data_IF_671114725606
#
_entry.id   IF_671114725606
#
_cell.length_a   1.000
_cell.length_b   1.000
_cell.length_c   1.000
_cell.angle_alpha   90.00
_cell.angle_beta   90.00
_cell.angle_gamma   90.00
#
_symmetry.space_group_name_H-M   'P 1'
#
loop_
_entity.id
_entity.type
_entity.pdbx_description
1 polymer ?
#
# COMPACT_ATOMS: atom_id res chain seq x y z
N UNK A 1 -14.96 -9.92 5.06
CA UNK A 1 -15.08 -10.61 3.59
C UNK A 1 -13.72 -10.96 3.37
N UNK A 2 -13.94 -12.19 2.35
CA UNK A 2 -12.83 -12.47 1.84
C UNK A 2 -12.32 -12.01 1.17
N UNK A 3 -10.17 -12.15 1.48
CA UNK A 3 -9.90 -12.08 0.13
C UNK A 3 -10.35 -12.20 -1.37
N UNK A 4 -10.03 -11.68 -2.57
CA UNK A 4 -10.78 -11.92 -3.92
C UNK A 4 -9.95 -13.34 -4.55
N UNK A 5 -10.83 -13.74 -4.94
CA UNK A 5 -9.84 -15.26 -4.86
C UNK A 5 -8.91 -15.36 -6.15
N UNK A 6 -7.75 -16.15 -6.61
CA UNK A 6 -7.53 -16.06 -8.14
C UNK A 6 -8.29 -16.06 -9.16
N UNK A 7 -9.13 -16.47 -9.26
CA UNK A 7 -10.27 -16.93 -10.23
C UNK A 7 -10.65 -15.40 -10.60
N UNK A 8 -11.47 -14.41 -9.11
CA UNK A 8 -11.41 -13.01 -9.29
C UNK A 8 -10.53 -12.21 -10.05
N UNK A 9 -9.42 -12.71 -9.78
CA UNK A 9 -8.34 -11.55 -10.44
C UNK A 9 -7.91 -12.08 -12.03
N UNK A 10 -8.15 -13.71 -12.69
CA UNK A 10 -8.31 -14.00 -13.56
C UNK A 10 -9.37 -13.44 -14.85
N UNK A 11 -10.55 -13.45 -14.02
CA UNK A 11 -11.61 -13.16 -14.54
C UNK A 11 -11.58 -11.43 -14.87
N UNK A 12 -10.64 -10.50 -14.28
CA UNK A 12 -10.44 -9.06 -14.17
C UNK A 12 -9.94 -8.87 -15.06
N UNK A 13 -8.66 -9.80 -15.56
CA UNK A 13 -7.29 -9.83 -16.59
C UNK A 13 -8.18 -9.73 -18.08
N UNK A 14 -9.12 -10.60 -17.94
CA UNK A 14 -9.66 -11.39 -19.49
C UNK A 14 -10.84 -10.44 -19.66
N UNK A 15 -11.53 -10.40 -18.77
CA UNK A 15 -12.89 -8.83 -19.37
C UNK A 15 -11.96 -7.74 -19.20
N UNK A 16 -11.24 -7.16 -18.29
CA UNK A 16 -11.09 -6.02 -18.97
C UNK A 16 -9.79 -5.80 -20.10
N UNK A 17 -8.88 -6.77 -19.94
CA UNK A 17 -8.33 -6.88 -21.38
C UNK A 17 -8.84 -6.83 -22.67
N UNK A 18 -10.06 -7.71 -22.80
CA UNK A 18 -10.72 -7.82 -24.50
C UNK A 18 -12.14 -6.36 -23.95
N UNK A 19 -12.29 -5.76 -23.04
CA UNK A 19 -13.54 -4.83 -23.11
C UNK A 19 -12.00 -3.74 -23.59
N UNK A 20 -11.14 -3.03 -23.16
CA UNK A 20 -10.01 -2.22 -23.51
C UNK A 20 -9.59 -2.56 -24.91
N UNK A 21 -9.40 -3.53 -25.32
CA UNK A 21 -9.38 -4.19 -26.69
C UNK A 21 -10.14 -3.62 -28.04
N UNK A 22 -11.77 -4.16 -27.35
CA UNK A 22 -12.51 -3.42 -28.22
C UNK A 22 -12.97 -1.92 -28.09
N UNK A 23 -12.57 -1.17 -27.04
CA UNK A 23 -12.45 0.09 -26.96
C UNK A 23 -11.33 0.81 -27.84
N UNK A 24 -10.01 0.31 -28.10
CA UNK A 24 -8.70 0.77 -29.22
C UNK A 24 -9.68 0.43 -30.30
N UNK A 25 -9.94 -0.49 -30.69
CA UNK A 25 -10.88 -1.07 -31.68
C UNK A 25 -11.89 0.37 -32.44
N UNK A 26 -12.89 0.87 -31.66
CA UNK A 26 -13.32 1.98 -31.90
C UNK A 26 -12.85 3.09 -32.74
N UNK A 27 -11.24 3.42 -32.17
CA UNK A 27 -10.03 4.26 -32.25
C UNK A 27 -9.62 3.89 -33.48
N UNK A 28 -9.33 3.18 -33.93
CA UNK A 28 -8.90 2.58 -35.19
C UNK A 28 -9.60 2.20 -35.98
N UNK A 29 -11.14 1.60 -35.62
CA UNK A 29 -12.09 2.34 -36.83
C UNK A 29 -13.34 3.35 -37.39
N UNK A 30 -12.64 4.61 -36.24
CA UNK A 30 -13.08 5.93 -36.55
C UNK A 30 -11.62 7.03 -36.97
N UNK A 31 -10.33 5.78 -36.98
CA UNK A 31 -9.40 7.09 -37.77
C UNK A 31 -8.72 7.57 -36.31
N UNK A 32 -9.12 7.60 -35.19
CA UNK A 32 -8.30 8.09 -33.68
C UNK A 32 -6.70 7.84 -33.66
N UNK A 33 -6.34 6.88 -34.21
CA UNK A 33 -5.05 6.54 -34.19
C UNK A 33 -4.97 5.18 -34.82
N UNK A 34 -3.55 5.21 -35.44
CA UNK A 34 -3.21 3.86 -36.34
C UNK A 34 -1.80 3.07 -35.51
N UNK A 35 -2.03 1.55 -35.83
CA UNK A 35 -1.02 1.14 -34.78
C UNK A 35 -0.16 0.51 -35.94
N UNK A 36 1.17 0.63 -36.01
CA UNK A 36 1.90 0.41 -36.90
C UNK A 36 2.16 -1.36 -37.39
N UNK A 37 2.19 -2.04 -36.66
CA UNK A 37 2.02 -3.37 -37.08
C UNK A 37 0.38 -4.07 -35.86
N UNK A 38 -0.56 -4.08 -37.66
CA UNK A 38 -2.05 -4.47 -37.02
C UNK A 38 -2.24 -5.84 -37.27
N UNK A 39 -1.32 -6.60 -36.93
CA UNK A 39 -1.71 -8.01 -37.29
C UNK A 39 -2.81 -9.10 -36.93
N UNK A 40 -3.81 -8.38 -36.13
CA UNK A 40 -4.72 -8.90 -35.51
C UNK A 40 -6.00 -8.48 -36.02
N UNK A 41 -6.48 -8.10 -37.01
CA UNK A 41 -7.83 -7.42 -37.01
C UNK A 41 -7.70 -6.13 -36.78
N UNK A 42 -6.54 -5.47 -37.15
CA UNK A 42 -6.03 -3.70 -36.85
C UNK A 42 -5.72 -3.47 -35.90
N UNK A 43 -5.63 -4.38 -34.83
CA UNK A 43 -4.89 -4.77 -33.67
C UNK A 43 -3.55 -5.28 -33.54
N UNK A 44 -2.57 -4.38 -32.93
CA UNK A 44 -1.32 -4.61 -32.32
C UNK A 44 -1.11 -6.15 -31.35
N UNK A 45 -0.43 -7.18 -31.68
CA UNK A 45 -0.27 -8.58 -30.45
C UNK A 45 -0.11 -8.60 -29.84
N UNK A 46 0.75 -7.16 -29.13
CA UNK A 46 0.72 -6.61 -27.71
C UNK A 46 -0.20 -6.07 -27.09
N UNK A 47 -1.45 -5.86 -27.68
CA UNK A 47 -2.36 -4.55 -27.15
C UNK A 47 -3.30 -5.36 -25.89
N UNK A 48 -4.22 -6.74 -26.22
CA UNK A 48 -4.03 -7.23 -25.63
C UNK A 48 -4.18 -7.76 -24.36
N UNK A 49 -2.47 -8.11 -24.13
CA UNK A 49 -1.75 -8.53 -22.84
C UNK A 49 -1.16 -7.15 -22.37
N UNK A 50 -1.27 -6.27 -23.21
CA UNK A 50 -1.01 -5.45 -22.25
C UNK A 50 -2.16 -4.43 -21.28
N UNK A 51 -3.54 -4.66 -21.51
CA UNK A 51 -4.42 -4.14 -21.24
C UNK A 51 -4.84 -5.32 -20.34
N UNK A 52 -5.04 -6.54 -20.04
CA UNK A 52 -5.05 -7.70 -19.64
C UNK A 52 -4.18 -7.13 -18.39
N UNK A 53 -2.94 -7.04 -18.49
CA UNK A 53 -1.68 -6.48 -17.12
C UNK A 53 -2.50 -5.44 -16.65
N UNK A 54 -2.74 -3.92 -17.22
CA UNK A 54 -2.98 -2.95 -16.71
C UNK A 54 -4.50 -3.13 -15.61
N UNK A 55 -5.24 -4.29 -16.61
CA UNK A 55 -6.78 -4.45 -15.52
C UNK A 55 -6.12 -5.76 -14.28
N UNK A 56 -4.99 -6.57 -14.15
CA UNK A 56 -4.33 -6.61 -13.48
C UNK A 56 -3.36 -5.70 -12.08
N UNK A 57 -3.30 -5.02 -12.66
CA UNK A 57 -2.56 -4.09 -11.53
C UNK A 57 -3.18 -2.68 -11.32
N UNK A 58 -4.21 -2.53 -11.75
CA UNK A 58 -4.57 -1.06 -11.38
C UNK A 58 -5.07 -1.08 -9.95
N UNK A 59 -5.78 -1.82 -9.93
CA UNK A 59 -6.54 -2.53 -8.18
C UNK A 59 -6.16 -2.63 -7.25
N UNK A 60 -4.88 -3.34 -7.50
CA UNK A 60 -3.52 -3.00 -6.19
C UNK A 60 -2.89 -2.18 -6.50
N UNK A 61 -2.92 -1.01 -6.94
CA UNK A 61 -2.18 0.06 -7.25
C UNK A 61 -3.31 1.11 -6.69
N UNK A 62 -4.27 0.92 -7.00
CA UNK A 62 -5.25 1.88 -5.91
C UNK A 62 -5.42 1.56 -4.78
N UNK A 63 -6.08 0.64 -4.38
CA UNK A 63 -5.82 0.35 -3.00
C UNK A 63 -4.63 0.03 -2.16
N UNK A 64 -3.68 0.37 -3.05
CA UNK A 64 -1.83 0.88 -2.29
C UNK A 64 -2.17 2.08 -1.85
N UNK A 65 -2.89 3.50 -2.71
CA UNK A 65 -2.80 4.40 -3.00
C UNK A 65 -3.66 5.43 -1.59
N UNK A 66 -4.78 4.21 -1.88
CA UNK A 66 -6.03 4.51 -0.71
C UNK A 66 -5.69 3.93 1.03
N UNK A 67 -5.00 2.97 1.31
CA UNK A 67 -4.08 3.11 1.90
C UNK A 67 -3.23 3.96 2.62
N UNK A 68 -2.37 4.56 1.62
CA UNK A 68 -1.11 5.58 2.31
C UNK A 68 -2.17 6.98 2.54
N UNK A 69 -3.30 7.14 1.50
CA UNK A 69 -3.97 8.35 2.13
C UNK A 69 -5.17 8.14 3.01
N UNK A 70 -5.36 7.57 3.59
CA UNK A 70 -5.95 6.98 5.06
C UNK A 70 -7.80 7.48 4.13
N UNK A 71 -7.29 6.96 2.72
CA UNK A 71 -9.13 6.95 2.65
C UNK A 71 -9.90 5.79 2.24
N UNK A 72 -10.98 6.18 2.27
CA UNK A 72 -12.45 5.03 3.39
C UNK A 72 -12.33 3.94 1.64
N UNK A 73 -12.32 2.52 2.07
CA UNK A 73 -12.95 1.90 0.92
C UNK A 73 -14.12 2.13 0.69
N UNK A 74 -14.59 2.10 -0.85
CA UNK A 74 -16.07 2.26 -1.51
C UNK A 74 -16.49 0.39 -1.26
N UNK A 75 -17.77 0.47 -0.80
CA UNK A 75 -18.89 -0.63 -0.21
C UNK A 75 -19.91 -0.29 -1.84
N UNK A 76 -19.16 -1.22 -2.83
CA UNK A 76 -19.72 -1.05 -4.44
C UNK A 76 -20.69 -2.34 -4.66
N UNK A 77 -22.11 -2.50 -4.73
CA UNK A 77 -22.69 -3.14 -5.40
C UNK A 77 -23.01 -3.56 -6.73
N UNK A 78 -22.74 -4.86 -7.23
CA UNK A 78 -22.83 -5.02 -8.92
C UNK A 78 -23.80 -4.12 -9.55
N UNK A 79 -24.72 -3.36 -9.22
CA UNK A 79 -25.26 -2.91 -10.16
C UNK A 79 -24.62 -1.10 -10.15
N UNK A 80 -23.96 -0.48 -8.58
CA UNK A 80 -22.88 0.34 -9.10
C UNK A 80 -21.63 0.13 -9.99
N UNK A 81 -21.09 -1.04 -9.48
CA UNK A 81 -19.66 -1.39 -10.61
C UNK A 81 -20.16 -1.25 -12.11
N UNK A 82 -21.48 -2.10 -12.71
CA UNK A 82 -21.88 -1.71 -13.69
C UNK A 82 -22.25 -0.64 -14.53
N UNK A 83 -23.21 0.53 -13.65
CA UNK A 83 -22.97 1.67 -14.06
C UNK A 83 -21.50 2.66 -14.00
N UNK A 84 -20.81 2.44 -13.53
CA UNK A 84 -19.27 2.45 -13.39
C UNK A 84 -18.78 2.53 -14.75
N UNK A 85 -18.64 1.04 -14.97
CA UNK A 85 -18.29 0.05 -16.38
C UNK A 85 -18.91 0.58 -17.50
N UNK A 86 -20.19 1.00 -17.35
CA UNK A 86 -20.97 1.54 -18.44
C UNK A 86 -20.41 2.31 -18.98
N UNK A 87 -20.07 4.06 -17.68
CA UNK A 87 -20.01 4.82 -17.77
C UNK A 87 -18.15 5.14 -18.18
N UNK A 88 -18.00 4.52 -17.94
CA UNK A 88 -16.38 4.48 -18.48
C UNK A 88 -16.47 4.19 -19.92
N UNK A 89 -17.08 2.99 -20.55
CA UNK A 89 -16.85 2.31 -21.64
C UNK A 89 -17.73 3.54 -23.07
N UNK A 90 -19.00 4.36 -22.07
CA UNK A 90 -19.48 5.04 -22.98
C UNK A 90 -18.33 6.59 -23.30
N UNK A 91 -17.98 6.88 -21.98
CA UNK A 91 -16.61 7.89 -22.32
C UNK A 91 -15.90 7.60 -23.09
N UNK A 92 -15.14 6.08 -23.21
CA UNK A 92 -13.97 5.80 -24.08
C UNK A 92 -14.82 5.98 -25.85
N UNK A 93 -16.00 4.83 -25.87
CA UNK A 93 -16.56 4.81 -27.04
C UNK A 93 -16.66 6.42 -27.99
N UNK A 94 -17.66 6.97 -27.13
CA UNK A 94 -17.78 8.65 -27.68
C UNK A 94 -16.22 9.27 -28.06
N UNK A 95 -15.66 9.25 -27.72
CA UNK A 95 -14.00 9.77 -28.77
C UNK A 95 -13.84 9.46 -29.76
N UNK A 96 -13.95 8.08 -30.27
CA UNK A 96 -13.74 7.65 -31.64
C UNK A 96 -14.85 8.62 -32.45
N UNK A 97 -16.15 8.98 -32.29
CA UNK A 97 -17.11 9.51 -33.35
C UNK A 97 -16.35 11.21 -33.15
N UNK A 98 -16.34 11.29 -31.94
CA UNK A 98 -16.10 12.91 -31.52
C UNK A 98 -14.42 13.57 -31.28
N UNK A 99 -13.61 12.48 -31.30
CA UNK A 99 -12.57 12.64 -31.45
C UNK A 99 -11.52 14.46 -31.83
N UNK A 100 -12.76 14.48 -33.14
CA UNK A 100 -12.06 15.70 -33.67
C UNK A 100 -12.14 16.72 -32.71
N UNK A 101 -13.38 17.06 -32.01
CA UNK A 101 -13.92 18.05 -31.05
C UNK A 101 -12.68 18.43 -29.98
N UNK A 102 -11.39 18.27 -30.21
CA UNK A 102 -10.51 18.37 -28.58
C UNK A 102 -10.46 18.54 -27.86
N UNK A 103 -10.68 19.74 -27.36
CA UNK A 103 -10.66 20.69 -25.84
C UNK A 103 -12.63 20.76 -25.28
N UNK A 104 -13.12 20.88 -26.48
CA UNK A 104 -14.65 20.99 -26.46
C UNK A 104 -15.11 19.15 -25.87
N UNK A 105 -14.87 18.31 -26.88
CA UNK A 105 -14.84 16.92 -25.74
C UNK A 105 -14.12 16.52 -24.77
N UNK A 106 -13.26 17.31 -24.41
CA UNK A 106 -12.82 17.30 -22.54
C UNK A 106 -13.70 18.02 -21.95
N UNK A 107 -14.32 19.06 -22.17
CA UNK A 107 -15.20 19.77 -21.24
C UNK A 107 -16.17 18.81 -21.01
N UNK A 108 -16.66 18.25 -22.21
CA UNK A 108 -17.72 17.46 -22.19
C UNK A 108 -17.48 16.21 -20.92
N UNK A 109 -16.81 15.87 -21.58
CA UNK A 109 -16.03 14.13 -20.32
C UNK A 109 -15.79 14.92 -18.93
N UNK A 110 -15.25 15.88 -19.04
CA UNK A 110 -15.17 16.32 -17.79
C UNK A 110 -16.08 16.76 -16.91
N UNK A 111 -17.32 17.37 -17.42
CA UNK A 111 -18.26 17.64 -16.63
C UNK A 111 -19.49 16.25 -16.78
N UNK A 112 -19.08 15.70 -17.48
CA UNK A 112 -19.96 14.09 -17.05
C UNK A 112 -19.29 12.82 -16.16
N UNK A 113 -17.93 13.46 -15.96
CA UNK A 113 -16.74 13.04 -15.08
C UNK A 113 -17.42 13.70 -13.56
N UNK A 114 -17.64 14.84 -13.28
CA UNK A 114 -17.98 15.85 -12.46
C UNK A 114 -19.76 15.55 -11.82
N UNK A 115 -20.43 15.01 -12.65
CA UNK A 115 -21.67 14.78 -12.87
C UNK A 115 -21.62 13.07 -11.79
N UNK A 116 -20.89 12.65 -12.51
CA UNK A 116 -20.88 11.25 -11.79
C UNK A 116 -19.95 11.16 -10.23
N UNK A 117 -19.49 11.80 -9.74
CA UNK A 117 -18.56 12.45 -8.89
C UNK A 117 -19.42 12.93 -7.78
N UNK A 118 -20.21 13.73 -8.16
CA UNK A 118 -21.27 14.27 -7.21
C UNK A 118 -22.25 13.20 -6.60
N UNK A 119 -22.54 11.86 -6.79
CA UNK A 119 -22.98 10.84 -6.08
C UNK A 119 -21.77 10.27 -5.89
N UNK A 120 -20.78 10.77 -5.70
CA UNK A 120 -19.80 9.64 -4.59
C UNK A 120 -18.84 10.50 -4.08
N UNK A 121 -19.48 10.66 -2.77
CA UNK A 121 -18.76 11.55 -1.36
C UNK A 121 -17.39 10.95 -1.22
N UNK A 122 -16.29 11.02 -1.45
CA UNK A 122 -15.02 10.22 -1.40
C UNK A 122 -13.99 10.75 -1.79
N UNK A 123 -13.61 11.72 -1.02
CA UNK A 123 -12.25 12.83 -1.61
C UNK A 123 -10.91 12.53 -2.35
N UNK A 124 -10.68 10.36 -1.79
CA UNK A 124 -9.90 10.12 -2.19
C UNK A 124 -9.66 9.54 -3.76
N UNK A 125 -10.89 9.49 -3.93
CA UNK A 125 -10.98 9.73 -5.19
C UNK A 125 -10.94 10.00 -6.48
N UNK A 126 -10.90 11.63 -6.33
CA UNK A 126 -10.57 12.76 -6.97
C UNK A 126 -9.10 12.71 -6.75
N UNK A 127 -8.25 12.85 -5.76
CA UNK A 127 -6.86 12.91 -5.90
C UNK A 127 -6.31 11.70 -7.18
N UNK A 128 -6.83 10.38 -6.96
CA UNK A 128 -6.17 9.09 -7.62
C UNK A 128 -6.70 9.50 -9.65
N UNK A 129 -7.81 10.68 -8.99
CA UNK A 129 -8.35 10.53 -10.67
C UNK A 129 -7.76 11.35 -11.21
N UNK A 130 -7.17 12.51 -10.65
CA UNK A 130 -6.42 13.67 -10.75
C UNK A 130 -4.61 13.10 -11.38
N UNK A 131 -4.45 12.00 -10.91
CA UNK A 131 -2.91 11.22 -11.19
C UNK A 131 -3.30 10.97 -11.87
N UNK A 132 -4.05 9.17 -12.26
CA UNK A 132 -4.45 8.73 -13.37
C UNK A 132 -4.49 9.39 -14.77
N UNK A 133 -5.58 10.68 -14.64
CA UNK A 133 -5.06 11.55 -15.52
C UNK A 133 -4.20 12.10 -16.09
N UNK A 134 -3.19 12.06 -15.22
CA UNK A 134 -1.40 12.54 -15.62
C UNK A 134 -0.84 11.32 -16.37
N UNK A 135 -0.45 10.46 -15.32
CA UNK A 135 -0.13 9.55 -15.27
C UNK A 135 -0.12 8.63 -16.62
N UNK A 136 -1.61 8.35 -16.93
CA UNK A 136 -1.70 7.14 -18.13
C UNK A 136 -1.50 8.15 -19.51
N UNK A 137 -2.11 9.23 -19.62
CA UNK A 137 -1.73 9.69 -21.04
C UNK A 137 -0.19 10.14 -21.13
N UNK A 138 0.84 10.44 -20.02
CA UNK A 138 2.19 10.11 -20.55
C UNK A 138 2.81 8.84 -20.62
N UNK A 139 2.20 7.88 -19.86
CA UNK A 139 2.67 6.57 -20.42
C UNK A 139 2.20 6.13 -22.24
N UNK A 140 0.37 6.76 -22.60
CA UNK A 140 0.80 6.39 -23.90
C UNK A 140 1.63 7.33 -25.11
N UNK A 141 1.67 8.67 -24.37
CA UNK A 141 2.66 9.57 -25.18
C UNK A 141 3.78 8.70 -25.52
N UNK A 142 4.58 8.47 -24.41
CA UNK A 142 5.99 7.50 -24.34
C UNK A 142 5.99 6.24 -25.60
N UNK A 143 4.87 5.36 -25.12
CA UNK A 143 4.52 4.50 -26.18
C UNK A 143 4.12 5.22 -27.63
N UNK A 144 3.45 6.30 -27.90
CA UNK A 144 3.33 6.83 -29.21
C UNK A 144 4.67 7.21 -29.63
N UNK A 145 5.68 7.89 -28.98
CA UNK A 145 6.55 8.19 -29.12
C UNK A 145 7.57 7.48 -29.38
N UNK A 146 7.40 6.05 -28.88
CA UNK A 146 8.41 5.05 -29.90
C UNK A 146 8.36 4.51 -30.87
N UNK A 147 6.90 5.06 -31.37
CA UNK A 147 6.75 4.28 -32.80
C UNK A 147 5.38 3.27 -32.82
N UNK A 148 5.21 2.88 -31.28
CA UNK A 148 4.54 1.68 -31.51
C UNK A 148 2.76 1.70 -32.14
N UNK A 149 2.18 2.90 -32.57
CA UNK A 149 1.39 3.71 -32.71
C UNK A 149 1.48 5.18 -32.80
N UNK A 150 0.28 5.84 -33.53
CA UNK A 150 0.49 7.19 -33.38
C UNK A 150 -1.18 7.71 -33.79
N UNK A 151 -1.65 8.79 -32.66
CA UNK A 151 -2.78 9.15 -32.76
C UNK A 151 -2.99 10.67 -34.26
N UNK A 152 -4.06 10.48 -34.90
CA UNK A 152 -4.11 11.22 -36.22
C UNK A 152 -4.00 12.64 -36.00
N UNK A 153 -4.52 13.08 -34.80
CA UNK A 153 -4.80 14.59 -34.51
C UNK A 153 -4.45 14.96 -32.76
N UNK A 154 -3.24 14.78 -32.77
CA UNK A 154 -2.23 15.19 -31.49
C UNK A 154 -2.36 16.59 -31.36
N UNK A 155 -3.09 16.97 -30.04
CA UNK A 155 -3.38 18.45 -29.81
C UNK A 155 -2.72 18.33 -28.03
N UNK A 156 -2.19 17.55 -27.42
CA UNK A 156 -0.88 17.73 -26.30
C UNK A 156 0.22 16.29 -26.34
N UNK A 157 0.83 17.00 -26.92
CA UNK A 157 2.19 16.19 -27.75
C UNK A 157 1.88 15.10 -28.39
N UNK A 158 2.53 14.14 -28.10
CA UNK A 158 1.87 13.00 -28.88
C UNK A 158 0.65 12.38 -28.24
N UNK A 159 -0.24 13.33 -27.89
CA UNK A 159 -1.69 12.20 -27.92
C UNK A 159 -2.99 13.71 -27.65
N UNK A 160 -3.85 13.37 -27.65
CA UNK A 160 -4.84 14.36 -27.67
C UNK A 160 -5.42 14.87 -26.51
N UNK A 161 -6.16 15.77 -26.47
CA UNK A 161 -6.42 16.56 -25.15
C UNK A 161 -7.40 16.60 -24.27
N UNK A 162 -8.20 15.58 -24.96
CA UNK A 162 -9.53 14.63 -24.37
C UNK A 162 -9.10 13.42 -23.91
N UNK A 163 -7.62 12.78 -24.23
CA UNK A 163 -7.48 11.38 -23.28
C UNK A 163 -7.26 11.62 -22.30
N UNK A 164 -6.76 12.72 -21.34
CA UNK A 164 -6.62 12.91 -19.92
C UNK A 164 -8.32 12.74 -18.94
N UNK A 165 -9.14 13.03 -19.79
CA UNK A 165 -10.65 13.23 -19.61
C UNK A 165 -11.21 11.44 -19.39
N UNK A 166 -10.67 10.43 -20.13
CA UNK A 166 -11.22 9.08 -20.13
C UNK A 166 -10.43 8.76 -18.88
N UNK A 167 -9.21 8.97 -18.90
CA UNK A 167 -8.68 8.72 -17.29
C UNK A 167 -9.39 8.90 -15.92
N UNK A 168 -10.15 10.48 -16.14
CA UNK A 168 -10.63 10.25 -15.19
C UNK A 168 -11.98 9.33 -14.47
N UNK A 169 -12.58 8.83 -16.17
CA UNK A 169 -13.97 7.91 -15.95
C UNK A 169 -13.03 6.54 -15.20
N UNK A 170 -11.82 6.19 -15.81
CA UNK A 170 -11.21 5.02 -15.27
C UNK A 170 -10.77 4.32 -14.23
N UNK A 171 -10.31 5.63 -13.23
CA UNK A 171 -10.22 6.27 -12.09
C UNK A 171 -11.60 5.94 -10.93
N UNK A 172 -12.57 6.14 -11.50
CA UNK A 172 -14.04 5.93 -10.91
C UNK A 172 -14.11 4.17 -10.93
N UNK A 173 -13.93 3.58 -12.28
CA UNK A 173 -14.33 2.38 -12.28
C UNK A 173 -13.37 1.60 -11.33
N UNK A 174 -11.80 1.62 -11.36
CA UNK A 174 -10.64 1.17 -10.58
C UNK A 174 -11.37 1.05 -9.20
N UNK A 175 -11.69 2.62 -8.85
CA UNK A 175 -12.54 2.52 -7.49
C UNK A 175 -13.67 1.57 -6.74
N UNK A 176 -14.50 1.67 -7.42
CA UNK A 176 -15.70 0.43 -7.45
C UNK A 176 -15.23 -1.03 -7.80
N UNK A 177 -14.60 -1.34 -8.93
CA UNK A 177 -13.53 -3.24 -8.76
C UNK A 177 -13.16 -3.33 -7.72
N UNK A 178 -12.58 -1.74 -6.56
CA UNK A 178 -11.62 -2.15 -5.68
C UNK A 178 -12.61 -2.56 -4.20
N UNK A 179 -13.81 -1.71 -4.08
CA UNK A 179 -15.09 -1.78 -3.47
C UNK A 179 -15.11 -3.47 -4.11
N UNK A 180 -15.53 -3.78 -4.86
CA UNK A 180 -16.35 -4.88 -5.04
C UNK A 180 -15.83 -5.97 -5.03
N UNK A 181 -14.33 -6.38 -4.98
CA UNK A 181 -13.30 -6.96 -5.22
C UNK A 181 -13.00 -7.33 -3.32
N UNK A 182 -13.73 -6.30 -2.18
CA UNK A 182 -13.76 -6.55 -1.14
C UNK A 182 -12.90 -5.48 -0.25
N UNK A 183 -12.74 -4.19 -1.05
CA UNK A 183 -11.98 -3.24 -0.50
C UNK A 183 -10.90 -2.92 0.60
N UNK A 184 -10.47 -4.21 1.55
CA UNK A 184 -9.48 -3.74 2.58
C UNK A 184 -8.24 -4.55 1.91
N UNK A 185 -7.44 -3.59 2.40
CA UNK A 185 -5.88 -4.20 1.74
C UNK A 185 -5.99 -5.86 2.91
N UNK A 186 -4.96 -6.76 2.89
CA UNK A 186 -4.62 -7.21 3.43
C UNK A 186 -4.22 -6.61 4.96
N UNK A 187 -4.84 -7.09 5.87
CA UNK A 187 -4.60 -6.64 7.51
C UNK A 187 -2.72 -6.97 7.73
N UNK A 188 -2.32 -6.44 7.80
CA UNK A 188 -0.82 -6.89 8.13
C UNK A 188 -1.04 -7.36 9.45
N UNK A 189 -2.08 -7.40 10.41
CA UNK A 189 -2.01 -7.94 11.83
C UNK A 189 -1.74 -9.84 11.37
N UNK A 190 -2.28 -9.91 10.48
CA UNK A 190 -2.25 -11.59 9.78
C UNK A 190 -0.90 -11.87 9.40
N UNK A 191 -0.16 -11.64 8.95
CA UNK A 191 0.88 -11.63 8.24
C UNK A 191 2.04 -12.14 8.86
N UNK A 192 2.22 -13.50 8.52
CA UNK A 192 3.88 -14.78 8.95
C UNK A 192 4.88 -14.13 8.69
N UNK A 193 5.33 -13.42 9.11
CA UNK A 193 7.02 -12.79 8.40
C UNK A 193 7.82 -14.12 8.81
N UNK A 194 8.65 -14.29 7.42
CA UNK A 194 10.42 -14.80 7.98
C UNK A 194 11.09 -13.93 8.71
N UNK A 195 11.87 -14.15 9.81
CA UNK A 195 12.55 -13.83 10.30
C UNK A 195 13.78 -12.46 9.20
N UNK A 196 14.33 -13.24 8.12
CA UNK A 196 14.21 -12.30 7.25
C UNK A 196 13.83 -11.52 6.60
N UNK A 197 12.33 -11.63 6.30
CA UNK A 197 11.33 -10.57 5.70
C UNK A 197 11.52 -9.57 7.49
N UNK A 198 11.02 -9.89 8.14
CA UNK A 198 10.79 -9.17 9.35
C UNK A 198 12.22 -8.02 9.56
N UNK A 199 13.19 -8.68 9.62
CA UNK A 199 14.62 -7.68 10.00
C UNK A 199 14.51 -6.76 8.94
N UNK A 200 14.38 -7.49 7.27
CA UNK A 200 14.45 -6.15 6.11
C UNK A 200 13.42 -5.10 6.45
N UNK A 201 12.10 -5.50 6.58
CA UNK A 201 10.78 -4.75 6.88
C UNK A 201 11.16 -3.64 7.58
N UNK A 202 11.61 -3.85 9.17
CA UNK A 202 12.01 -3.10 10.12
C UNK A 202 13.64 -2.18 9.65
N UNK A 203 14.35 -2.72 9.23
CA UNK A 203 15.63 -2.21 8.74
C UNK A 203 15.47 -1.01 7.51
N UNK A 204 14.25 -1.06 6.63
CA UNK A 204 13.65 -0.15 5.34
C UNK A 204 12.43 0.71 6.26
N UNK A 205 12.43 0.25 7.44
CA UNK A 205 11.16 1.51 8.07
C UNK A 205 11.70 2.69 8.55
N UNK A 206 11.72 4.06 7.75
CA UNK A 206 12.13 4.87 7.47
C UNK A 206 12.74 5.77 9.17
N UNK A 207 11.66 5.65 10.05
CA UNK A 207 12.15 6.15 11.49
C UNK A 207 13.08 5.62 12.39
N UNK A 208 13.75 3.90 11.63
CA UNK A 208 14.77 3.37 12.10
C UNK A 208 16.07 3.95 11.52
N UNK A 209 15.34 3.61 10.13
CA UNK A 209 16.50 3.56 9.38
C UNK A 209 17.79 5.10 9.16
N UNK A 210 16.75 6.13 9.16
CA UNK A 210 16.63 7.39 9.20
C UNK A 210 18.47 7.78 11.02
N UNK A 211 17.64 7.40 11.67
CA UNK A 211 18.39 6.96 12.73
C UNK A 211 19.35 5.79 13.31
N UNK A 212 19.97 5.36 11.93
CA UNK A 212 21.36 4.55 11.69
C UNK A 212 20.39 3.19 13.06
N UNK A 213 19.61 2.94 13.63
CA UNK A 213 19.05 1.32 13.87
C UNK A 213 19.09 0.52 12.92
N UNK A 214 19.47 -0.68 13.10
CA UNK A 214 19.14 -1.70 12.42
C UNK A 214 19.30 -2.82 13.64
N UNK A 215 18.38 -3.79 12.97
CA UNK A 215 17.77 -4.70 13.62
C UNK A 215 19.08 -6.00 13.12
N UNK A 216 20.12 -6.86 13.83
CA UNK A 216 21.24 -7.26 13.34
C UNK A 216 20.52 -8.94 13.50
N UNK A 217 19.74 -9.31 13.89
CA UNK A 217 19.20 -10.72 14.39
C UNK A 217 18.04 -10.88 14.82
N UNK A 218 17.27 -11.83 14.28
CA UNK A 218 15.91 -12.62 14.89
C UNK A 218 16.00 -13.74 15.09
N UNK A 219 15.44 -14.68 16.26
CA UNK A 219 15.14 -15.81 16.48
C UNK A 219 14.24 -16.45 15.64
N UNK A 220 14.58 -17.84 14.87
CA UNK A 220 13.61 -18.14 14.17
C UNK A 220 12.37 -18.41 15.32
N UNK A 221 11.81 -18.49 15.72
CA UNK A 221 11.09 -18.81 16.89
C UNK A 221 10.41 -17.25 17.05
N UNK A 222 11.02 -16.09 16.89
CA UNK A 222 10.67 -14.76 17.13
C UNK A 222 10.97 -14.43 18.77
N UNK A 223 11.43 -15.25 19.75
CA UNK A 223 11.65 -15.04 21.25
C UNK A 223 13.01 -14.16 21.34
N UNK A 224 13.99 -14.03 20.36
CA UNK A 224 15.01 -13.48 20.49
C UNK A 224 15.00 -12.43 19.25
N UNK A 225 15.66 -10.82 19.68
CA UNK A 225 16.04 -9.84 18.42
C UNK A 225 17.44 -9.18 19.28
N UNK A 226 18.10 -8.89 18.27
CA UNK A 226 19.63 -8.02 18.67
C UNK A 226 19.41 -6.81 17.53
N UNK A 227 18.98 -5.38 17.91
CA UNK A 227 19.34 -4.14 17.60
C UNK A 227 20.40 -4.00 17.38
N UNK A 228 21.37 -2.84 17.23
CA UNK A 228 22.46 -2.16 17.28
C UNK A 228 22.03 -0.54 16.52
N UNK A 229 22.32 0.35 16.84
CA UNK A 229 22.51 1.55 16.77
C UNK A 229 23.86 1.99 16.24
N UNK A 230 23.99 2.50 14.89
CA UNK A 230 25.59 2.73 14.63
C UNK A 230 25.89 4.24 15.27
N UNK A 231 27.05 4.69 15.74
CA UNK A 231 27.50 5.89 16.01
C UNK A 231 27.35 6.89 14.77
N UNK A 232 26.48 7.95 14.21
CA UNK A 232 26.51 8.89 13.42
C UNK A 232 26.25 9.89 13.46
N UNK A 233 26.92 10.87 12.92
CA UNK A 233 26.89 12.37 12.93
C UNK A 233 25.36 12.84 13.03
N UNK A 234 24.51 12.11 12.37
CA UNK A 234 23.42 12.54 11.87
C UNK A 234 22.47 12.20 13.59
N UNK A 235 22.61 11.54 14.49
CA UNK A 235 22.29 10.82 15.96
C UNK A 235 23.08 11.38 16.97
N UNK A 236 24.15 12.27 16.84
CA UNK A 236 24.53 13.09 17.95
C UNK A 236 24.06 13.93 18.85
N UNK A 237 24.00 13.62 19.82
CA UNK A 237 23.40 15.25 20.34
C UNK A 237 24.54 16.16 20.73
N UNK A 238 24.16 17.26 21.24
CA UNK A 238 25.00 18.53 21.56
C UNK A 238 26.36 18.25 22.09
N UNK A 239 26.46 16.86 23.16
CA UNK A 239 28.01 16.70 23.52
C UNK A 239 28.38 15.69 22.47
N UNK A 240 28.04 15.03 21.67
CA UNK A 240 28.86 14.13 20.58
C UNK A 240 28.70 12.38 21.09
N UNK A 241 27.64 12.53 21.95
CA UNK A 241 27.25 11.19 22.54
C UNK A 241 25.76 10.95 21.86
N UNK A 242 25.49 9.28 21.55
CA UNK A 242 24.22 9.29 20.62
C UNK A 242 22.89 9.85 21.53
N UNK A 243 22.02 10.30 20.49
CA UNK A 243 21.00 11.17 21.03
C UNK A 243 20.21 10.34 21.83
N UNK A 244 19.69 10.59 23.02
CA UNK A 244 19.13 9.80 23.56
C UNK A 244 17.21 9.59 23.34
N UNK A 245 16.80 9.98 22.36
CA UNK A 245 15.51 9.59 21.03
C UNK A 245 15.89 8.66 20.43
N UNK A 246 17.27 8.50 20.08
CA UNK A 246 17.52 7.57 19.11
C UNK A 246 17.81 6.19 19.76
N UNK A 247 18.36 6.22 20.97
CA UNK A 247 18.27 4.76 21.57
C UNK A 247 16.51 4.78 22.57
N UNK A 248 15.67 5.32 23.02
CA UNK A 248 14.87 4.96 23.01
C UNK A 248 13.68 4.21 21.53
N UNK A 249 14.03 5.08 20.51
CA UNK A 249 13.31 4.58 19.01
C UNK A 249 13.70 3.01 18.93
N UNK A 250 15.32 2.93 19.30
CA UNK A 250 15.61 1.25 19.13
C UNK A 250 14.90 0.14 19.66
N UNK A 251 14.43 0.61 21.20
CA UNK A 251 13.59 -0.37 21.85
C UNK A 251 12.39 -0.16 21.54
N UNK A 252 11.32 0.87 20.96
CA UNK A 252 9.83 0.95 21.07
C UNK A 252 9.44 0.13 20.04
N UNK A 253 9.76 -0.35 18.76
CA UNK A 253 9.03 -1.47 17.96
C UNK A 253 9.46 -2.86 18.34
N UNK A 254 10.45 -3.07 19.05
CA UNK A 254 10.99 -4.70 19.23
C UNK A 254 9.83 -5.39 19.79
N UNK A 255 9.70 -5.49 20.85
CA UNK A 255 9.25 -6.11 22.24
C UNK A 255 7.37 -6.27 21.31
N UNK A 256 6.81 -5.30 21.16
CA UNK A 256 5.72 -5.22 20.74
C UNK A 256 5.72 -5.78 19.81
N UNK A 257 6.72 -6.07 18.52
CA UNK A 257 6.46 -6.89 16.85
C UNK A 257 7.10 -8.04 17.28
N UNK A 258 7.82 -8.52 18.20
CA UNK A 258 7.92 -9.94 18.38
C UNK A 258 6.81 -10.63 18.64
N UNK A 259 6.01 -10.13 19.63
CA UNK A 259 4.85 -10.77 20.15
C UNK A 259 3.68 -10.65 19.40
N UNK A 260 3.52 -9.62 18.30
CA UNK A 260 2.70 -9.54 17.17
C UNK A 260 2.70 -10.75 16.16
N UNK A 261 4.60 -11.46 15.71
CA UNK A 261 4.97 -12.19 15.28
C UNK A 261 4.51 -13.46 15.67
N UNK A 262 4.96 -13.98 17.18
CA UNK A 262 4.84 -14.82 17.38
C UNK A 262 3.08 -15.09 17.96
N UNK A 263 2.22 -14.29 18.29
CA UNK A 263 1.01 -14.83 17.89
C UNK A 263 0.60 -15.42 16.67
N UNK A 264 0.67 -14.57 15.68
CA UNK A 264 0.54 -14.49 14.07
C UNK A 264 0.80 -16.24 14.00
N UNK A 265 1.91 -16.64 14.16
CA UNK A 265 2.68 -17.74 14.36
C UNK A 265 1.63 -19.04 14.95
N UNK A 266 1.00 -18.74 15.97
CA UNK A 266 0.02 -19.42 16.59
C UNK A 266 -1.67 -19.10 15.95
N UNK A 267 -1.56 -18.76 14.72
CA UNK A 267 -2.97 -18.35 14.11
C UNK A 267 -3.75 -17.43 15.45
N UNK A 268 -3.18 -16.12 15.87
CA UNK A 268 -3.39 -15.34 16.56
C UNK A 268 -3.90 -13.91 15.56
N UNK A 269 -4.86 -13.18 15.34
CA UNK A 269 -4.58 -11.89 15.03
C UNK A 269 -4.68 -11.20 16.55
N UNK A 270 -3.77 -10.14 16.03
CA UNK A 270 -3.27 -9.45 17.21
C UNK A 270 -3.04 -7.75 16.98
N UNK A 271 -2.82 -6.99 17.67
CA UNK A 271 -2.95 -5.37 17.54
C UNK A 271 -2.17 -5.16 18.81
N UNK A 272 -0.62 -4.55 18.24
CA UNK A 272 0.30 -4.55 19.61
C UNK A 272 0.79 -2.87 19.67
N UNK A 273 0.94 -2.12 20.91
CA UNK A 273 1.41 -1.20 20.97
C UNK A 273 2.38 -0.83 22.03
N UNK A 274 3.22 0.18 22.18
CA UNK A 274 3.90 0.34 23.71
C UNK A 274 2.53 1.42 23.36
N UNK A 275 2.68 0.87 25.13
CA UNK A 275 1.65 2.09 25.91
C UNK A 275 2.29 2.85 26.95
N UNK A 276 3.63 2.75 27.17
CA UNK A 276 4.33 3.51 27.81
C UNK A 276 5.73 3.46 28.11
N UNK A 277 6.88 3.99 28.69
CA UNK A 277 8.18 3.67 28.53
C UNK A 277 8.63 4.66 29.49
N UNK A 278 10.14 4.52 29.63
CA UNK A 278 10.80 5.11 30.62
C UNK A 278 12.38 4.74 30.01
N UNK A 279 13.27 5.98 30.20
CA UNK A 279 14.70 5.19 29.49
C UNK A 279 15.48 6.33 30.85
N UNK A 280 16.51 5.37 31.62
CA UNK A 280 17.28 5.98 32.23
C UNK A 280 19.01 5.60 31.41
N UNK A 281 19.44 6.81 31.39
CA UNK A 281 20.63 7.01 30.77
C UNK A 281 22.09 6.86 31.58
N UNK A 282 22.29 6.26 32.05
CA UNK A 282 23.64 6.12 32.60
C UNK A 282 24.69 6.68 32.22
N UNK A 283 25.25 6.42 31.50
CA UNK A 283 26.12 7.37 30.83
C UNK A 283 26.46 7.58 29.22
N UNK A 284 27.01 8.25 28.43
CA UNK A 284 27.30 9.11 27.37
C UNK A 284 27.66 7.87 26.23
N UNK A 285 27.10 7.48 25.71
CA UNK A 285 26.91 6.79 24.62
C UNK A 285 27.88 7.18 23.63
N UNK A 286 28.76 6.90 23.68
CA UNK A 286 30.01 7.71 22.77
C UNK A 286 30.21 6.13 21.70
N UNK A 287 30.25 5.20 21.66
CA UNK A 287 30.65 4.33 20.80
C UNK A 287 29.05 3.67 20.34
N UNK A 288 29.38 2.92 18.91
CA UNK A 288 27.78 2.04 19.02
C UNK A 288 27.08 0.96 19.92
N UNK A 289 25.48 1.36 20.05
CA UNK A 289 25.55 0.19 20.75
C UNK A 289 24.58 -0.76 20.29
N UNK A 290 24.35 -1.55 21.46
CA UNK A 290 23.31 -2.93 21.18
C UNK A 290 22.28 -3.42 21.74
N UNK A 291 21.49 -3.63 21.66
CA UNK A 291 20.40 -4.16 22.78
C UNK A 291 19.75 -5.36 22.16
N UNK A 292 20.34 -6.20 23.61
CA UNK A 292 19.60 -7.66 23.20
C UNK A 292 18.08 -7.82 23.66
N UNK A 293 16.76 -8.26 23.16
CA UNK A 293 15.95 -8.82 23.50
C UNK A 293 15.60 -9.97 23.64
N UNK A 294 15.37 -10.74 25.13
CA UNK A 294 14.72 -11.34 24.83
C UNK A 294 13.69 -12.65 25.79
N UNK A 295 12.61 -12.84 24.74
CA UNK A 295 11.55 -13.51 25.76
C UNK A 295 11.84 -14.56 25.75
N UNK A 296 11.23 -14.91 27.21
CA UNK A 296 10.86 -16.51 27.94
C UNK A 296 9.38 -17.33 27.17
N UNK A 297 9.91 -18.67 26.81
CA UNK A 297 8.26 -19.02 26.57
C UNK A 297 7.62 -19.42 27.37
N UNK A 298 7.39 -18.95 29.03
CA UNK A 298 6.97 -19.17 30.04
C UNK A 298 6.17 -17.34 29.88
N UNK A 299 6.78 -16.77 29.69
CA UNK A 299 6.10 -15.27 29.30
C UNK A 299 5.16 -15.38 28.31
N UNK A 300 5.50 -15.73 26.95
CA UNK A 300 4.66 -16.41 25.67
C UNK A 300 3.58 -16.71 26.54
N UNK A 301 3.74 -17.72 26.98
CA UNK A 301 2.73 -18.26 27.30
C UNK A 301 1.51 -17.99 28.69
N UNK A 302 2.02 -17.36 29.21
CA UNK A 302 1.40 -16.51 30.76
C UNK A 302 0.64 -15.23 29.60
N UNK A 303 0.80 -15.05 28.74
CA UNK A 303 0.67 -13.73 27.77
C UNK A 303 -0.49 -14.41 26.51
N UNK A 304 -0.20 -15.24 26.34
CA UNK A 304 -1.51 -15.65 25.70
C UNK A 304 -2.24 -16.64 26.42
N UNK A 305 -2.51 -17.17 27.50
CA UNK A 305 -3.39 -17.64 28.59
C UNK A 305 -4.31 -15.91 28.91
N UNK A 306 -3.54 -14.94 29.42
CA UNK A 306 -4.02 -13.38 29.54
C UNK A 306 -4.80 -13.06 28.65
N UNK A 307 -4.28 -13.60 27.31
CA UNK A 307 -5.05 -12.80 26.09
C UNK A 307 -6.15 -13.68 25.73
N UNK A 308 -5.84 -14.94 25.86
CA UNK A 308 -7.54 -15.96 25.38
C UNK A 308 -8.75 -15.71 26.75
N UNK A 309 -8.00 -15.25 27.77
CA UNK A 309 -9.12 -15.30 28.63
C UNK A 309 -9.67 -13.66 28.71
N UNK A 310 -8.84 -12.93 28.49
CA UNK A 310 -9.37 -11.05 28.58
C UNK A 310 -9.65 -10.55 27.57
N UNK A 311 -8.66 -11.12 26.33
CA UNK A 311 -8.82 -10.73 25.25
C UNK A 311 -7.46 -9.71 24.92
N UNK A 312 -6.59 -8.98 25.81
CA UNK A 312 -5.71 -8.38 25.91
C UNK A 312 -5.36 -8.62 27.34
N UNK A 313 -3.50 -7.89 26.87
CA UNK A 313 -2.82 -8.21 28.01
C UNK A 313 -1.62 -6.77 28.36
N UNK A 314 -1.30 -6.10 29.57
CA UNK A 314 0.58 -5.66 29.34
C UNK A 314 0.93 -6.36 29.96
N UNK A 315 2.02 -6.09 29.55
CA UNK A 315 3.50 -6.46 30.09
C UNK A 315 4.51 -5.03 29.75
N UNK A 316 5.58 -5.36 31.05
CA UNK A 316 6.45 -4.26 31.07
C UNK A 316 7.62 -5.34 31.00
N UNK A 317 8.72 -4.91 30.08
CA UNK A 317 9.98 -5.16 29.85
C UNK A 317 10.95 -4.35 30.07
N UNK A 318 11.91 -4.79 30.73
CA UNK A 318 13.40 -4.12 30.91
C UNK A 318 14.48 -4.66 29.84
N UNK A 319 14.76 -3.53 29.37
CA UNK A 319 15.97 -3.72 28.22
C UNK A 319 17.31 -2.92 28.30
N UNK A 320 18.64 -3.44 27.81
CA UNK A 320 19.31 -2.79 28.35
C UNK A 320 20.37 -2.14 27.26
N UNK A 321 20.56 -0.79 26.69
CA UNK A 321 21.81 -0.30 25.43
C UNK A 321 23.07 -0.34 26.25
N UNK A 322 23.74 -1.65 25.72
CA UNK A 322 25.30 -1.69 26.12
C UNK A 322 26.41 -0.97 24.49
N UNK A 323 27.14 -1.02 25.03
CA UNK A 323 28.31 -0.15 24.10
C UNK A 323 29.30 -1.27 23.78
N UNK A 324 30.12 -1.06 22.91
CA UNK A 324 31.51 -1.89 22.88
C UNK A 324 32.19 -2.85 23.68
N UNK A 325 32.06 -1.89 24.58
CA UNK A 325 32.68 -2.65 26.02
C UNK A 325 32.00 -3.51 26.87
N UNK A 326 30.33 -3.80 26.00
CA UNK A 326 29.83 -4.09 26.99
C UNK A 326 28.70 -3.63 27.99
N UNK A 327 29.34 -2.41 28.78
CA UNK A 327 28.70 -1.50 29.54
C UNK A 327 27.50 -0.82 29.11
N UNK A 328 26.25 -0.86 30.33
CA UNK A 328 25.10 -0.29 30.11
C UNK A 328 25.29 1.38 30.24
N UNK A 329 24.82 1.79 28.82
CA UNK A 329 24.40 3.05 28.58
C UNK A 329 23.29 3.54 28.94
N UNK A 330 22.10 2.96 28.69
CA UNK A 330 20.68 2.80 29.21
C UNK A 330 20.06 1.48 29.43
N UNK A 331 19.08 2.09 30.78
CA UNK A 331 17.68 1.18 31.01
C UNK A 331 16.73 1.78 30.39
N UNK A 332 15.81 0.90 29.57
CA UNK A 332 14.98 1.03 28.68
C UNK A 332 13.56 0.11 29.06
N UNK A 333 13.16 1.05 29.63
CA UNK A 333 11.56 0.15 30.53
C UNK A 333 10.39 0.32 29.52
N UNK A 334 9.79 -0.81 28.64
CA UNK A 334 8.79 -0.85 27.56
C UNK A 334 7.44 -1.73 28.19
N UNK A 335 6.52 -0.67 28.61
CA UNK A 335 5.07 -1.52 28.76
C UNK A 335 4.54 -1.44 27.42
N UNK A 336 4.01 -2.43 27.57
CA UNK A 336 3.52 -3.33 25.81
C UNK A 336 2.32 -3.53 26.05
N UNK A 337 1.15 -3.18 25.03
CA UNK A 337 -0.26 -3.60 25.22
C UNK A 337 -0.08 -3.92 23.86
N UNK A 338 -1.14 -5.54 23.48
CA UNK A 338 -1.74 -6.08 23.13
C UNK A 338 -2.94 -6.72 23.52
N UNK A 339 -3.87 -6.67 22.14
CA UNK A 339 -4.84 -7.30 22.61
C UNK A 339 -5.42 -7.93 21.43
N UNK A 340 -6.86 -8.58 21.05
CA UNK A 340 -7.13 -9.34 19.71
C UNK A 340 -7.62 -8.37 18.95
N UNK A 341 -7.16 -8.86 17.43
CA UNK A 341 -7.53 -7.99 16.71
C UNK A 341 -9.34 -8.04 16.54
N UNK A 342 -9.75 -6.76 15.98
CA UNK A 342 -11.46 -6.38 16.16
C UNK A 342 -11.96 -7.87 15.02
N UNK A 343 -11.17 -8.04 14.25
CA UNK A 343 -11.95 -9.32 13.17
C UNK A 343 -12.34 -10.53 14.22
N UNK A 344 -11.85 -10.96 15.18
CA UNK A 344 -11.73 -12.04 16.03
C UNK A 344 -13.00 -11.66 17.09
N UNK A 345 -13.52 -10.94 17.19
CA UNK A 345 -14.59 -10.10 18.34
C UNK A 345 -16.09 -9.33 17.39
N UNK A 346 -16.29 -10.18 16.03
CA UNK A 346 -17.83 -9.53 15.95
C UNK A 346 -18.96 -8.94 16.96
N UNK A 347 -18.61 -8.18 17.93
CA UNK A 347 -19.29 -7.56 19.00
C UNK A 347 -18.75 -6.72 20.10
N UNK A 348 -18.52 -4.99 19.59
CA UNK A 348 -18.37 -4.19 20.49
C UNK A 348 -17.30 -4.17 21.15
N UNK A 349 -15.80 -3.16 20.61
CA UNK A 349 -15.85 -2.00 21.78
C UNK A 349 -14.88 -1.29 21.43
N UNK A 350 -14.98 -0.41 20.47
CA UNK A 350 -13.96 1.13 20.72
C UNK A 350 -13.28 1.20 21.88
N UNK A 351 -11.59 1.06 21.40
CA UNK A 351 -11.26 2.50 21.51
C UNK A 351 -11.69 3.31 19.78
#
# INVERSE_FOLDING_TARGET
MKAPSGIQWAVLALVGGVALTLCDSVHIAYGVLEKTNADFAGQSWWTLPMFSTLSLFIVPVYRRFRCLTGARALATSKGELAFSAVGFLASYACTGPLGHWGVWLAALLTAAWVARLIRRRVRGIILFSLLLAVAGPAVEAAISASGAFHYTAPDLFTVPSWLPMIYLHGALLVADLDGFLGGRAPSMRAWKLSPRSFRWMLNVFPPLMLQRIRVVSVGADFLSCRVRIAKSPLTRNLHGATFGGTIFSAADPIVATLFWQLFARRGIVVETWLQGGSVHYAKPAKTPLTIDVHLSEEEVASASAELEERGRFRRTHELEARDAAGDVCARITTEIYVRLGREARDGHSAF
#
